data_IF_748746985644
#
_entry.id   IF_748746985644
#
_cell.length_a   1.000
_cell.length_b   1.000
_cell.length_c   1.000
_cell.angle_alpha   90.00
_cell.angle_beta   90.00
_cell.angle_gamma   90.00
#
_symmetry.space_group_name_H-M   'P 1'
#
loop_
_entity.id
_entity.type
_entity.pdbx_description
1 polymer ?
#
# COMPACT_ATOMS: atom_id res chain seq x y z
N UNK A 1 -1.67 -10.97 -35.85
CA UNK A 1 -0.20 -10.13 -36.17
C UNK A 1 -0.56 -8.96 -34.86
N UNK A 2 0.34 -9.53 -34.24
CA UNK A 2 0.92 -8.76 -33.15
C UNK A 2 0.89 -7.25 -33.24
N UNK A 3 0.47 -6.67 -31.88
CA UNK A 3 0.69 -4.98 -31.90
C UNK A 3 1.59 -4.66 -30.95
N UNK A 4 2.84 -4.46 -31.08
CA UNK A 4 3.67 -3.85 -30.35
C UNK A 4 3.44 -2.83 -29.03
N UNK A 5 3.49 -3.08 -27.74
CA UNK A 5 3.67 -2.25 -27.13
C UNK A 5 4.64 -1.13 -27.24
N UNK A 6 4.31 -0.03 -26.91
CA UNK A 6 5.44 1.66 -26.95
C UNK A 6 6.39 0.98 -25.50
N UNK A 7 7.82 0.90 -25.64
CA UNK A 7 8.95 1.18 -24.88
C UNK A 7 8.80 1.96 -24.09
N UNK A 8 8.66 1.60 -22.78
CA UNK A 8 8.91 2.57 -21.88
C UNK A 8 10.32 2.53 -21.33
N UNK A 9 10.63 3.60 -21.41
CA UNK A 9 12.45 3.43 -21.20
C UNK A 9 12.51 3.59 -19.49
N UNK A 10 13.53 2.68 -19.39
CA UNK A 10 13.91 2.97 -17.65
C UNK A 10 14.05 4.06 -17.06
N UNK A 11 13.56 4.72 -16.11
CA UNK A 11 14.16 5.67 -15.58
C UNK A 11 15.64 5.42 -14.75
N UNK A 12 16.50 6.54 -14.82
CA UNK A 12 17.75 6.02 -14.01
C UNK A 12 17.86 5.78 -12.80
N UNK A 13 18.09 4.97 -12.25
CA UNK A 13 18.44 4.60 -10.70
C UNK A 13 19.26 5.26 -9.90
N UNK A 14 19.29 6.52 -8.84
CA UNK A 14 19.76 6.95 -8.22
C UNK A 14 19.89 6.51 -6.78
N UNK A 15 20.63 5.36 -6.76
CA UNK A 15 21.28 4.71 -5.80
C UNK A 15 20.81 4.67 -3.93
N UNK A 16 19.83 5.43 -3.98
CA UNK A 16 18.67 5.63 -2.72
C UNK A 16 17.59 5.94 -2.50
N UNK A 17 17.47 5.12 -1.51
CA UNK A 17 15.29 5.37 -1.17
C UNK A 17 14.09 5.98 -2.39
N UNK A 18 13.98 5.02 -3.16
CA UNK A 18 13.06 5.71 -4.32
C UNK A 18 11.37 5.63 -4.03
N UNK A 19 10.87 6.62 -3.29
CA UNK A 19 10.14 6.76 -3.17
C UNK A 19 9.18 7.06 -4.84
N UNK A 20 8.35 6.17 -4.69
CA UNK A 20 6.59 6.01 -5.98
C UNK A 20 5.86 7.12 -5.85
N UNK A 21 6.14 8.33 -6.70
CA UNK A 21 5.10 9.57 -6.80
C UNK A 21 3.58 8.97 -7.81
N UNK A 22 2.48 9.10 -7.28
CA UNK A 22 1.56 8.52 -8.37
C UNK A 22 0.26 9.74 -8.22
N UNK A 23 0.22 10.71 -9.64
CA UNK A 23 -0.83 11.65 -9.92
C UNK A 23 -2.02 10.22 -10.55
N UNK A 24 -3.24 11.45 -10.51
CA UNK A 24 -4.38 11.08 -11.14
C UNK A 24 -4.09 11.72 -12.53
N UNK A 25 -4.77 10.87 -13.56
CA UNK A 25 -4.70 11.57 -14.99
C UNK A 25 -5.71 12.67 -14.96
N UNK A 26 -5.35 13.60 -15.81
CA UNK A 26 -6.53 15.21 -15.97
C UNK A 26 -6.93 14.73 -17.24
N UNK A 27 -8.69 14.69 -17.15
CA UNK A 27 -8.84 14.89 -18.71
C UNK A 27 -10.58 13.92 -18.69
N UNK A 28 -11.17 13.36 -17.84
CA UNK A 28 -12.26 12.30 -18.13
C UNK A 28 -13.22 12.86 -17.21
N UNK A 29 -14.11 13.82 -18.08
CA UNK A 29 -15.10 14.72 -16.93
C UNK A 29 -16.14 14.01 -17.18
N UNK A 30 -16.85 12.61 -15.99
CA UNK A 30 -17.80 12.14 -15.77
C UNK A 30 -17.27 10.61 -16.33
N UNK A 31 -17.08 9.67 -16.02
CA UNK A 31 -17.35 8.11 -16.00
C UNK A 31 -17.16 7.32 -15.03
N UNK A 32 -18.50 6.38 -14.62
CA UNK A 32 -18.51 5.77 -13.43
C UNK A 32 -17.55 4.37 -12.34
N UNK A 33 -16.22 4.43 -13.39
CA UNK A 33 -14.71 3.69 -13.37
C UNK A 33 -13.82 4.84 -12.82
N UNK A 34 -13.29 4.53 -11.74
CA UNK A 34 -12.18 4.49 -11.19
C UNK A 34 -10.91 5.34 -11.42
N UNK A 35 -10.65 6.44 -11.29
CA UNK A 35 -9.89 6.94 -11.54
C UNK A 35 -8.48 6.51 -11.66
N UNK A 36 -7.81 6.55 -12.64
CA UNK A 36 -6.46 5.70 -13.56
C UNK A 36 -5.31 6.69 -12.69
N UNK A 37 -4.90 6.07 -12.82
CA UNK A 37 -3.35 6.57 -11.96
C UNK A 37 -1.58 6.59 -12.54
N UNK A 38 -1.06 7.29 -12.90
CA UNK A 38 0.24 7.33 -13.16
C UNK A 38 1.62 7.24 -12.42
N UNK A 39 2.84 6.53 -12.28
CA UNK A 39 3.93 7.25 -11.81
C UNK A 39 4.43 8.38 -12.36
N UNK A 40 5.00 9.63 -11.11
CA UNK A 40 5.09 10.27 -11.94
C UNK A 40 6.86 10.98 -11.14
N UNK A 41 7.33 11.96 -11.45
CA UNK A 41 8.43 12.67 -10.64
C UNK A 41 8.12 13.21 -9.23
N UNK A 42 9.22 13.33 -8.14
CA UNK A 42 8.39 14.45 -7.30
C UNK A 42 8.27 15.80 -7.24
N UNK A 43 9.23 16.25 -8.58
CA UNK A 43 8.83 17.35 -9.08
C UNK A 43 7.14 17.60 -9.60
N UNK A 44 6.63 17.06 -10.60
CA UNK A 44 5.78 16.83 -10.74
C UNK A 44 4.94 16.43 -9.69
N UNK A 45 4.80 15.74 -8.83
CA UNK A 45 4.00 15.48 -7.66
C UNK A 45 3.80 16.82 -6.77
N UNK A 46 5.23 17.45 -6.33
CA UNK A 46 4.69 18.99 -5.82
C UNK A 46 4.36 19.85 -6.60
N UNK A 47 4.03 19.75 -7.60
CA UNK A 47 3.78 20.84 -8.42
C UNK A 47 2.37 20.79 -8.98
N UNK A 48 1.98 19.46 -8.84
CA UNK A 48 0.82 18.96 -8.99
C UNK A 48 -0.69 19.56 -8.20
N UNK A 49 -1.98 19.86 -8.44
CA UNK A 49 -2.57 20.00 -7.27
C UNK A 49 -2.91 19.06 -6.28
N UNK A 50 -3.68 19.65 -4.84
CA UNK A 50 -3.17 18.24 -4.09
C UNK A 50 -4.59 16.88 -4.21
N UNK A 51 -5.70 17.70 -4.99
CA UNK A 51 -6.67 16.62 -5.83
C UNK A 51 -6.33 15.63 -6.90
N UNK A 52 -5.19 16.20 -7.49
CA UNK A 52 -4.38 15.33 -8.22
C UNK A 52 -3.61 14.40 -7.92
N UNK A 53 -2.95 14.71 -6.67
CA UNK A 53 -2.46 13.66 -5.80
C UNK A 53 -2.94 12.43 -5.55
N UNK A 54 -2.23 11.33 -5.94
CA UNK A 54 -3.03 9.80 -5.55
C UNK A 54 -2.14 9.16 -3.99
N UNK A 55 -0.90 9.39 -4.14
CA UNK A 55 0.05 8.34 -3.30
C UNK A 55 1.62 9.25 -3.43
N UNK A 56 2.28 9.17 -2.16
CA UNK A 56 3.81 8.62 -2.23
C UNK A 56 3.74 7.31 -2.09
N UNK A 57 4.75 6.31 -2.15
CA UNK A 57 5.05 5.45 -1.74
C UNK A 57 6.42 5.02 -1.27
N UNK A 58 6.74 5.21 -0.38
CA UNK A 58 8.20 4.76 -0.01
C UNK A 58 8.91 2.78 0.00
N UNK A 59 9.17 3.08 -1.37
CA UNK A 59 9.49 1.35 -1.55
C UNK A 59 10.65 1.30 -0.66
N UNK A 60 10.15 0.65 0.27
CA UNK A 60 11.99 -0.89 0.82
C UNK A 60 12.66 -1.24 -0.07
N UNK A 61 13.28 -0.43 -0.76
CA UNK A 61 14.26 -1.02 -1.34
C UNK A 61 15.87 -1.88 -0.32
N UNK A 62 16.05 -3.15 -0.88
CA UNK A 62 17.24 -3.25 0.06
C UNK A 62 16.84 -4.08 1.18
N UNK A 63 15.84 -3.99 1.69
CA UNK A 63 15.31 -4.78 3.04
C UNK A 63 16.04 -5.97 3.50
N UNK A 64 16.86 -7.11 2.58
CA UNK A 64 17.96 -7.65 3.43
C UNK A 64 19.14 -6.87 3.83
N UNK A 65 19.88 -6.01 3.38
CA UNK A 65 20.65 -4.94 3.61
C UNK A 65 20.56 -4.65 5.35
N UNK A 66 18.96 -4.14 5.50
CA UNK A 66 18.57 -3.80 6.89
C UNK A 66 19.01 -4.37 7.83
N UNK A 67 19.18 -6.02 7.64
CA UNK A 67 19.52 -7.25 8.77
C UNK A 67 20.99 -7.63 8.84
N UNK A 68 21.79 -6.58 7.54
CA UNK A 68 23.59 -7.12 8.07
C UNK A 68 23.81 -6.41 8.73
N UNK A 69 25.00 -7.60 9.91
CA UNK A 69 26.03 -6.69 10.48
C UNK A 69 26.51 -4.95 10.81
N UNK A 70 26.48 -4.61 9.20
CA UNK A 70 26.91 -3.24 9.24
C UNK A 70 25.84 -2.10 8.90
N UNK A 71 24.47 -2.63 9.40
CA UNK A 71 23.02 -2.22 9.27
C UNK A 71 23.55 -0.98 10.52
N UNK A 72 23.04 0.33 10.06
CA UNK A 72 22.76 1.57 10.70
C UNK A 72 21.71 1.15 11.88
N UNK A 73 20.73 0.24 12.05
CA UNK A 73 19.88 0.14 13.04
C UNK A 73 20.76 -1.00 14.42
N UNK A 74 20.11 -0.91 15.04
CA UNK A 74 20.84 -1.87 16.58
C UNK A 74 20.13 -3.34 16.23
N UNK A 75 21.47 -4.33 16.81
CA UNK A 75 20.74 -5.52 16.33
C UNK A 75 19.50 -6.11 16.95
N UNK A 76 18.83 -5.23 18.58
CA UNK A 76 17.60 -5.81 18.53
C UNK A 76 16.48 -5.27 17.97
N UNK A 77 16.58 -4.40 17.38
CA UNK A 77 15.59 -3.75 15.89
C UNK A 77 16.01 -4.25 14.68
N UNK A 78 16.92 -4.92 14.42
CA UNK A 78 16.91 -5.61 13.60
C UNK A 78 16.41 -7.13 13.67
N UNK A 79 16.21 -7.56 14.64
CA UNK A 79 15.96 -8.80 15.20
C UNK A 79 14.63 -8.82 15.19
N UNK A 80 13.51 -7.76 15.26
CA UNK A 80 12.28 -7.59 15.61
C UNK A 80 11.57 -6.86 13.91
N UNK A 81 12.32 -6.41 13.08
CA UNK A 81 11.93 -6.64 11.79
C UNK A 81 11.76 -7.60 11.23
N UNK A 82 13.42 -8.53 11.29
CA UNK A 82 13.19 -9.63 11.14
C UNK A 82 12.07 -10.49 11.09
N UNK A 83 11.59 -10.77 12.68
CA UNK A 83 10.49 -11.16 13.11
C UNK A 83 8.96 -11.33 12.50
N UNK A 84 8.90 -9.54 11.83
CA UNK A 84 8.17 -9.12 11.15
C UNK A 84 7.74 -9.28 9.96
N UNK A 85 9.13 -9.58 9.68
CA UNK A 85 8.53 -10.13 7.73
C UNK A 85 8.71 -11.43 7.62
N UNK A 86 9.09 -12.22 8.39
CA UNK A 86 9.22 -13.47 8.73
C UNK A 86 7.34 -13.97 9.14
N UNK A 87 6.95 -13.36 10.50
CA UNK A 87 5.64 -13.38 10.04
C UNK A 87 4.81 -12.59 9.07
N UNK A 88 4.97 -11.66 8.10
CA UNK A 88 4.27 -10.42 7.70
C UNK A 88 4.21 -11.56 5.93
N UNK A 89 4.90 -12.25 5.49
CA UNK A 89 5.19 -12.30 4.29
C UNK A 89 6.23 -13.89 3.66
N UNK A 90 7.40 -14.17 4.89
CA UNK A 90 8.37 -15.29 4.47
C UNK A 90 7.49 -16.65 5.34
N UNK A 91 7.04 -16.41 6.34
CA UNK A 91 6.51 -17.66 6.84
C UNK A 91 5.03 -17.88 7.10
N UNK A 92 4.35 -18.80 7.45
CA UNK A 92 3.62 -20.22 7.21
C UNK A 92 2.21 -19.01 8.34
N UNK A 93 2.45 -17.96 9.20
CA UNK A 93 1.73 -17.76 10.47
C UNK A 93 0.47 -17.06 10.01
N UNK A 94 0.76 -16.05 8.95
CA UNK A 94 -0.11 -15.16 8.76
C UNK A 94 -0.72 -15.65 7.49
N UNK A 95 0.06 -16.44 6.65
CA UNK A 95 -0.84 -17.41 5.41
C UNK A 95 -1.59 -18.13 6.00
N UNK A 96 -1.50 -19.20 6.95
CA UNK A 96 -2.39 -20.01 7.74
C UNK A 96 -3.76 -18.95 8.39
N UNK A 97 -3.40 -18.56 9.28
CA UNK A 97 -4.27 -17.44 9.82
C UNK A 97 -5.52 -16.99 8.77
N UNK A 98 -4.81 -16.20 7.61
CA UNK A 98 -5.37 -16.38 6.23
C UNK A 98 -6.33 -17.44 5.41
N UNK A 99 -5.48 -18.52 5.64
CA UNK A 99 -6.43 -19.76 4.88
C UNK A 99 -7.76 -19.84 5.64
N UNK A 100 -7.64 -19.49 7.00
CA UNK A 100 -8.63 -20.05 7.83
C UNK A 100 -9.82 -18.87 7.65
N UNK A 101 -9.79 -17.79 7.67
CA UNK A 101 -10.70 -16.78 7.20
C UNK A 101 -11.11 -17.02 5.69
N UNK A 102 -10.77 -17.25 4.70
CA UNK A 102 -10.74 -17.12 3.39
C UNK A 102 -11.31 -17.98 2.62
N UNK A 103 -10.77 -18.87 3.60
CA UNK A 103 -10.46 -20.58 2.31
C UNK A 103 -10.31 -20.42 0.56
N UNK A 104 -9.32 -19.77 0.56
CA UNK A 104 -9.19 -19.50 -0.76
C UNK A 104 -8.86 -20.30 -2.27
N UNK A 105 -9.15 -21.91 -1.73
CA UNK A 105 -9.13 -22.96 -3.02
C UNK A 105 -7.69 -23.25 -3.24
N UNK A 106 -6.60 -22.19 -3.31
CA UNK A 106 -5.28 -22.40 -4.08
C UNK A 106 -4.31 -21.46 -2.71
N UNK A 107 -3.55 -22.25 -2.77
CA UNK A 107 -2.14 -21.13 -1.90
C UNK A 107 -2.21 -19.95 -2.00
N UNK A 108 -1.67 -19.34 -0.49
CA UNK A 108 -1.48 -17.75 -0.60
C UNK A 108 -0.09 -17.13 -0.58
N UNK A 109 0.01 -16.06 -1.10
CA UNK A 109 1.22 -15.46 -1.05
C UNK A 109 0.48 -14.25 -0.39
N UNK A 110 2.24 -13.18 -0.07
CA UNK A 110 1.62 -11.67 0.55
C UNK A 110 2.36 -10.31 -0.37
N UNK A 111 2.17 -9.43 -0.69
CA UNK A 111 3.05 -8.22 -0.64
C UNK A 111 3.02 -7.33 -0.10
N UNK A 112 4.36 -6.97 0.67
CA UNK A 112 3.92 -6.06 1.78
C UNK A 112 4.57 -4.60 1.24
N UNK A 113 3.81 -3.98 1.62
CA UNK A 113 4.56 -2.48 0.98
C UNK A 113 4.49 -1.68 2.37
N UNK A 114 5.17 -0.29 2.88
CA UNK A 114 5.63 0.53 3.37
C UNK A 114 4.87 1.87 2.76
N UNK A 115 4.02 2.40 3.67
CA UNK A 115 3.54 4.10 3.26
C UNK A 115 4.27 5.14 4.23
N UNK A 116 4.32 5.89 3.71
CA UNK A 116 4.31 7.11 4.83
C UNK A 116 3.57 8.11 4.41
N UNK A 117 2.33 8.67 5.19
CA UNK A 117 1.66 10.37 4.79
C UNK A 117 1.98 11.09 5.46
N UNK A 118 2.58 12.58 4.28
CA UNK A 118 2.86 13.74 5.16
C UNK A 118 1.70 14.53 5.25
N UNK A 119 2.15 15.77 5.69
CA UNK A 119 0.94 16.80 5.50
C UNK A 119 0.33 16.93 4.19
N UNK A 120 -1.04 17.15 3.84
CA UNK A 120 -1.57 17.23 2.51
C UNK A 120 -1.51 15.88 1.67
N UNK A 121 -1.10 14.38 2.49
CA UNK A 121 -0.65 13.21 1.27
C UNK A 121 -2.33 12.90 1.05
N UNK A 122 -2.99 12.24 0.63
CA UNK A 122 -4.04 11.29 0.39
C UNK A 122 -3.57 10.35 -0.58
N UNK A 123 -4.98 9.23 -0.47
CA UNK A 123 -5.17 8.59 -1.11
C UNK A 123 -6.75 8.31 -1.99
N UNK A 124 -6.66 8.83 -3.31
CA UNK A 124 -8.12 9.06 -4.12
C UNK A 124 -8.92 7.71 -4.11
N UNK A 125 -9.84 7.69 -4.36
CA UNK A 125 -10.79 6.35 -4.40
C UNK A 125 -10.10 5.58 -5.82
N UNK A 126 -10.22 4.58 -5.17
CA UNK A 126 -9.45 3.49 -6.04
C UNK A 126 -9.87 1.96 -5.77
N UNK A 127 -10.37 1.10 -6.88
CA UNK A 127 -10.47 -0.22 -6.93
C UNK A 127 -9.34 -0.70 -6.78
N UNK A 128 -9.00 -2.17 -6.35
CA UNK A 128 -7.71 -2.81 -6.25
C UNK A 128 -8.39 -4.29 -7.25
N UNK A 129 -9.36 -4.32 -7.57
CA UNK A 129 -10.28 -5.52 -8.09
C UNK A 129 -9.74 -6.21 -9.57
N UNK A 130 -9.10 -5.46 -10.26
CA UNK A 130 -8.12 -5.12 -11.58
C UNK A 130 -7.34 -6.16 -10.98
N UNK A 131 -7.00 -6.56 -10.35
CA UNK A 131 -5.26 -7.08 -9.78
C UNK A 131 -5.81 -8.50 -8.73
N UNK A 132 -4.95 -9.58 -8.92
CA UNK A 132 -5.32 -11.29 -8.15
C UNK A 132 -5.72 -10.90 -6.69
N UNK A 133 -5.64 -9.37 -6.29
CA UNK A 133 -5.32 -9.20 -4.60
C UNK A 133 -6.82 -10.07 -4.25
N UNK A 134 -7.00 -10.64 -2.82
CA UNK A 134 -8.39 -11.28 -2.69
C UNK A 134 -8.51 -10.41 -1.11
N UNK A 135 -7.34 -9.96 -0.33
CA UNK A 135 -7.40 -9.06 0.83
C UNK A 135 -6.55 -7.85 0.95
N UNK A 136 -6.68 -6.45 1.45
CA UNK A 136 -5.48 -5.63 2.11
C UNK A 136 -5.47 -5.60 3.69
N UNK A 137 -4.61 -5.68 4.26
CA UNK A 137 -4.40 -5.81 5.58
C UNK A 137 -3.63 -4.47 5.89
N UNK A 138 -4.22 -3.50 6.47
CA UNK A 138 -3.12 -2.52 6.94
C UNK A 138 -2.66 -2.45 8.51
N UNK A 139 -1.93 -2.53 8.64
CA UNK A 139 -1.08 -2.57 10.25
C UNK A 139 -0.88 -1.05 10.08
N UNK A 140 -1.55 -0.61 11.22
CA UNK A 140 -0.87 1.31 11.89
C UNK A 140 -0.23 1.28 12.70
N UNK A 141 1.13 2.31 12.46
CA UNK A 141 2.33 1.98 12.86
C UNK A 141 2.49 3.77 14.05
N UNK A 142 1.21 4.29 14.15
CA UNK A 142 1.68 6.04 14.38
C UNK A 142 1.00 5.85 16.08
N UNK A 143 1.82 5.51 16.90
CA UNK A 143 1.68 5.75 18.87
C UNK A 143 0.72 7.42 18.78
N UNK A 144 1.33 8.35 17.95
CA UNK A 144 0.40 10.12 17.99
C UNK A 144 -0.32 10.03 17.34
N UNK A 145 -1.27 8.93 16.63
CA UNK A 145 -2.51 9.54 15.84
C UNK A 145 -3.06 10.27 16.95
N UNK A 146 -3.92 11.33 16.38
CA UNK A 146 -5.49 12.01 17.46
C UNK A 146 -6.59 11.92 16.43
N UNK A 147 -7.13 11.77 16.99
CA UNK A 147 -9.16 12.41 15.90
C UNK A 147 -8.79 13.22 15.67
N UNK A 148 -8.90 13.67 14.48
CA UNK A 148 -8.90 15.21 13.52
C UNK A 148 -7.71 14.89 12.56
N UNK A 149 -6.82 14.25 13.00
CA UNK A 149 -5.39 14.40 12.30
C UNK A 149 -5.41 13.70 10.43
N UNK A 150 -6.90 13.38 10.33
CA UNK A 150 -6.92 12.50 8.95
C UNK A 150 -6.54 11.20 8.75
N UNK A 151 -6.20 11.03 7.81
CA UNK A 151 -5.73 9.69 7.31
C UNK A 151 -6.64 8.55 7.38
N UNK A 152 -7.53 8.62 7.42
CA UNK A 152 -8.86 7.65 7.95
C UNK A 152 -8.74 7.09 6.62
N UNK A 153 -8.87 5.72 6.73
CA UNK A 153 -9.46 4.34 5.83
C UNK A 153 -10.58 4.51 5.30
N UNK A 154 -11.31 5.10 4.42
CA UNK A 154 -12.19 4.49 3.88
C UNK A 154 -12.47 3.54 3.17
N UNK A 155 -13.81 2.63 2.96
CA UNK A 155 -14.00 1.96 2.00
C UNK A 155 -15.71 2.12 1.96
N UNK A 156 -15.99 1.72 0.61
CA UNK A 156 -17.10 1.29 0.00
C UNK A 156 -17.67 0.56 -0.70
N UNK A 157 -18.73 -0.30 0.05
CA UNK A 157 -19.16 -1.83 0.02
C UNK A 157 -19.78 -1.95 -1.99
N UNK A 158 -20.00 -3.27 -1.99
CA UNK A 158 -21.05 -3.49 -3.13
C UNK A 158 -22.30 -2.88 -3.23
N UNK A 159 -22.83 -2.28 -2.15
CA UNK A 159 -24.25 -2.21 -2.36
C UNK A 159 -24.38 -0.13 -1.88
N UNK A 160 -23.14 0.15 -1.88
CA UNK A 160 -22.32 1.75 -1.79
C UNK A 160 -22.50 2.33 -0.24
N UNK A 161 -22.39 1.34 1.29
CA UNK A 161 -22.56 1.51 2.31
C UNK A 161 -20.67 2.00 2.34
N UNK A 162 -20.94 2.98 3.16
CA UNK A 162 -19.37 3.97 3.35
C UNK A 162 -19.30 3.52 4.84
N UNK A 163 -17.76 2.41 4.96
CA UNK A 163 -16.95 2.82 6.60
C UNK A 163 -15.80 3.57 6.31
N UNK A 164 -15.44 4.37 7.65
CA UNK A 164 -14.44 5.19 8.33
C UNK A 164 -13.54 4.72 9.31
N UNK A 165 -12.38 4.11 9.06
CA UNK A 165 -12.11 3.35 10.32
C UNK A 165 -10.83 4.20 10.30
N UNK A 166 -10.83 5.37 11.73
CA UNK A 166 -9.21 5.76 11.92
C UNK A 166 -8.15 4.81 12.14
N UNK A 167 -7.00 4.99 12.02
CA UNK A 167 -5.67 4.88 11.61
C UNK A 167 -4.77 4.31 12.89
N UNK A 168 -6.00 3.77 14.11
CA UNK A 168 -5.51 3.36 15.37
C UNK A 168 -4.04 2.73 16.04
N UNK A 169 -3.39 3.29 16.39
CA UNK A 169 -1.65 2.48 16.75
C UNK A 169 -2.14 1.02 16.75
N UNK A 170 -1.40 0.04 16.21
CA UNK A 170 -1.35 -1.19 16.94
C UNK A 170 -2.49 -2.44 16.32
N UNK A 171 -3.53 -1.26 15.52
CA UNK A 171 -4.30 -1.97 14.90
C UNK A 171 -4.23 -2.65 13.47
N UNK A 172 -5.25 -3.24 13.24
CA UNK A 172 -4.96 -3.95 11.81
C UNK A 172 -6.86 -3.63 11.23
N UNK A 173 -6.49 -3.07 10.20
CA UNK A 173 -7.65 -2.59 9.14
C UNK A 173 -7.37 -4.22 8.07
N UNK A 174 -8.37 -4.76 8.00
CA UNK A 174 -8.99 -6.29 6.50
C UNK A 174 -9.93 -5.42 6.20
N UNK A 175 -9.70 -5.43 4.89
CA UNK A 175 -10.59 -5.06 3.62
C UNK A 175 -10.62 -6.18 2.39
N UNK A 176 -11.97 -6.60 2.15
CA UNK A 176 -11.68 -7.46 1.06
C UNK A 176 -11.84 -6.50 -0.43
N UNK A 177 -10.94 -7.23 -1.38
CA UNK A 177 -10.97 -6.78 -2.90
C UNK A 177 -11.72 -7.13 -3.64
N UNK A 178 -13.05 -7.01 -3.97
CA UNK A 178 -14.09 -7.87 -5.11
C UNK A 178 -14.52 -6.34 -5.68
N UNK A 179 -15.22 -6.51 -7.17
CA UNK A 179 -15.59 -5.86 -8.09
C UNK A 179 -16.80 -5.24 -7.15
N UNK A 180 -16.57 -3.87 -7.10
CA UNK A 180 -17.58 -2.98 -6.70
C UNK A 180 -17.42 -2.68 -5.61
N UNK A 181 -16.08 -3.10 -5.01
CA UNK A 181 -15.91 -2.30 -3.67
C UNK A 181 -14.48 -0.89 -4.16
N UNK A 182 -14.64 -0.09 -3.45
CA UNK A 182 -13.72 1.05 -3.75
C UNK A 182 -13.07 1.48 -2.51
N UNK A 183 -11.59 2.08 -2.39
CA UNK A 183 -10.96 2.28 -0.60
C UNK A 183 -10.37 3.94 -0.81
N UNK A 184 -10.14 4.31 -0.11
CA UNK A 184 -9.45 5.70 0.06
C UNK A 184 -8.85 6.01 1.32
N UNK A 185 -8.06 6.53 1.39
CA UNK A 185 -7.05 7.48 2.99
C UNK A 185 -7.40 9.20 2.21
N UNK A 186 -8.58 9.70 3.32
CA UNK A 186 -8.41 10.78 3.63
C UNK A 186 -7.16 11.37 3.78
N UNK A 187 -6.50 13.16 3.53
CA UNK A 187 -5.95 13.77 3.18
C UNK A 187 -4.90 13.46 4.80
N UNK A 188 -3.98 13.87 5.16
CA UNK A 188 -3.30 14.09 6.34
C UNK A 188 -2.99 14.98 6.57
N UNK A 189 -3.30 15.50 8.14
CA UNK A 189 -3.52 16.97 8.36
C UNK A 189 -2.29 17.47 9.35
N UNK A 190 -1.72 16.28 9.89
CA UNK A 190 -1.00 16.95 11.24
C UNK A 190 0.59 16.83 10.40
N UNK A 191 1.15 17.87 11.38
CA UNK A 191 2.56 18.26 11.25
C UNK A 191 3.63 17.53 11.48
N UNK A 192 3.21 16.75 12.29
CA UNK A 192 4.37 15.83 12.47
C UNK A 192 4.44 14.28 11.80
N UNK A 193 5.31 13.60 11.91
CA UNK A 193 5.82 12.24 11.52
C UNK A 193 4.53 11.24 12.07
N UNK A 194 3.65 11.05 10.68
CA UNK A 194 2.70 10.23 11.16
C UNK A 194 1.81 9.43 10.02
N UNK A 195 0.93 8.38 10.00
CA UNK A 195 0.74 7.47 9.42
C UNK A 195 1.05 6.83 8.25
N UNK A 196 2.33 6.07 8.89
CA UNK A 196 2.91 5.30 8.58
C UNK A 196 2.17 4.02 8.97
N UNK A 197 2.12 3.22 7.70
CA UNK A 197 0.95 1.96 7.73
C UNK A 197 1.88 0.83 6.67
N UNK A 198 2.04 -0.60 6.84
CA UNK A 198 2.54 -1.37 6.54
C UNK A 198 1.11 -1.88 5.86
N UNK A 199 1.06 -2.02 4.54
CA UNK A 199 0.03 -2.53 3.45
C UNK A 199 0.46 -3.87 3.23
N UNK A 200 -0.33 -5.00 3.30
CA UNK A 200 0.04 -6.66 2.93
C UNK A 200 -0.91 -6.91 2.62
N UNK A 201 -0.81 -6.94 1.14
CA UNK A 201 -1.68 -7.05 -0.25
C UNK A 201 -1.59 -9.11 -0.30
N UNK A 202 -2.88 -9.72 -0.50
CA UNK A 202 -3.12 -11.40 0.13
C UNK A 202 -3.35 -11.68 -1.41
N UNK A 203 -2.78 -12.29 -1.88
CA UNK A 203 -2.69 -12.84 -3.22
C UNK A 203 -3.12 -14.08 -3.87
N UNK A 204 -3.18 -15.03 -4.46
CA UNK A 204 -3.25 -16.53 -4.23
C UNK A 204 -1.52 -16.32 -5.45
N UNK A 205 -0.75 -17.70 -4.80
CA UNK A 205 0.50 -17.93 -5.33
C UNK A 205 -0.08 -18.39 -6.56
N UNK A 206 1.29 -17.93 -7.44
CA UNK A 206 1.13 -19.04 -8.94
C UNK A 206 1.36 -20.40 -8.80
N UNK A 207 1.45 -20.92 -9.37
CA UNK A 207 2.23 -22.32 -9.57
C UNK A 207 3.66 -22.46 -10.29
N UNK A 208 4.03 -22.59 -9.00
CA UNK A 208 5.99 -22.49 -8.76
C UNK A 208 6.18 -21.95 -7.65
N UNK A 209 5.24 -20.94 -6.69
CA UNK A 209 5.96 -20.47 -5.67
C UNK A 209 5.95 -20.80 -4.14
N UNK A 210 5.10 -21.60 -4.32
CA UNK A 210 5.55 -22.34 -2.88
C UNK A 210 6.18 -23.71 -2.74
N UNK A 211 7.56 -23.16 -2.10
CA UNK A 211 8.41 -24.27 -1.90
C UNK A 211 8.05 -24.41 0.04
#
# INVERSE_FOLDING_TARGET
>A
MCSARPDAKPVADDGGSGARFVLVVPGLRRNPDRLATRPVTPQEWQAAAPQERAAVRDVARDIPALFDEGSAYPAKHRARLSDFFVFAGMGPALRDLLKRWTAPGRPLTTNVEFARYRRGDTLGEHSDAESDTLFVLNLYLDPGYREGDGGVLGFRDEEGREHLMPPRFNSVSVMPIRPGCVHWVTSWRADHAGRHTVSIAVVPASAGEVK
#
